data_IF_736415687046
#
_entry.id   IF_736415687046
#
_cell.length_a   1.000
_cell.length_b   1.000
_cell.length_c   1.000
_cell.angle_alpha   90.00
_cell.angle_beta   90.00
_cell.angle_gamma   90.00
#
_symmetry.space_group_name_H-M   'P 1'
#
loop_
_entity.id
_entity.type
_entity.pdbx_description
1 polymer ?
#
# COMPACT_ATOMS: atom_id res chain seq x y z
N UNK A 1 9.01 2.55 45.00
CA UNK A 1 8.54 1.63 43.84
C UNK A 1 8.09 2.60 42.56
N UNK A 2 8.83 2.98 41.77
CA UNK A 2 8.31 3.73 40.67
C UNK A 2 8.29 2.75 39.24
N UNK A 3 7.02 2.84 39.07
CA UNK A 3 7.04 1.93 37.99
C UNK A 3 7.66 2.84 36.68
N UNK A 4 8.01 1.83 35.52
CA UNK A 4 8.38 2.69 34.65
C UNK A 4 7.51 2.97 33.86
N UNK A 5 6.88 4.57 33.45
CA UNK A 5 6.44 4.81 32.45
C UNK A 5 6.94 4.60 31.10
N UNK A 6 6.33 3.47 30.21
CA UNK A 6 6.45 2.93 29.07
C UNK A 6 5.94 4.46 27.91
N UNK A 7 6.87 4.74 26.86
CA UNK A 7 6.06 5.98 26.16
C UNK A 7 5.63 5.29 25.02
N UNK A 8 4.45 4.96 24.12
CA UNK A 8 4.38 4.39 23.21
C UNK A 8 4.57 4.81 21.65
N UNK A 9 5.82 4.82 21.72
CA UNK A 9 6.28 5.11 20.53
C UNK A 9 5.51 4.28 19.05
N UNK A 10 4.36 4.99 19.00
CA UNK A 10 3.35 4.53 18.05
C UNK A 10 3.52 3.49 17.01
N UNK A 11 2.83 2.43 16.40
CA UNK A 11 3.09 1.41 15.77
C UNK A 11 4.24 2.02 14.58
N UNK A 12 5.23 1.41 14.32
CA UNK A 12 6.16 1.66 12.98
C UNK A 12 5.07 0.96 12.20
N UNK A 13 4.66 1.46 11.11
CA UNK A 13 3.46 1.63 10.30
C UNK A 13 3.39 -0.14 9.84
N UNK A 14 2.52 -0.58 8.83
CA UNK A 14 1.57 -1.66 8.80
C UNK A 14 2.65 -2.25 7.41
N UNK A 15 3.63 -2.52 7.66
CA UNK A 15 4.91 -3.66 6.92
C UNK A 15 4.38 -4.76 6.33
N UNK A 16 4.64 -4.75 5.27
CA UNK A 16 4.58 -5.93 4.47
C UNK A 16 6.11 -6.25 3.65
N UNK A 17 5.55 -7.45 2.93
CA UNK A 17 7.06 -8.25 2.16
C UNK A 17 6.98 -8.73 0.95
N UNK A 18 7.20 -8.05 -0.36
CA UNK A 18 6.92 -8.39 -1.71
C UNK A 18 8.06 -8.92 -2.28
N UNK A 19 8.72 -9.74 -1.92
CA UNK A 19 10.07 -9.53 -2.07
C UNK A 19 10.87 -9.18 -1.05
N UNK A 20 11.11 -7.27 -1.39
CA UNK A 20 11.52 -6.32 -0.27
C UNK A 20 10.77 -6.32 0.82
N UNK A 21 10.77 -5.47 1.62
CA UNK A 21 9.91 -4.84 2.77
C UNK A 21 9.66 -3.48 2.15
N UNK A 22 8.33 -3.09 2.35
CA UNK A 22 7.53 -1.90 2.12
C UNK A 22 6.81 -1.65 3.05
N UNK A 23 6.58 -0.17 3.54
CA UNK A 23 6.21 0.12 4.97
C UNK A 23 4.44 1.05 3.72
N UNK A 24 3.47 0.68 4.43
CA UNK A 24 2.52 1.63 3.96
C UNK A 24 2.33 2.85 4.49
N UNK A 25 3.02 3.31 5.08
CA UNK A 25 3.04 5.02 5.67
C UNK A 25 3.76 6.07 4.46
N UNK A 26 4.60 4.95 3.88
CA UNK A 26 5.48 5.91 2.86
C UNK A 26 4.48 5.62 1.37
N UNK A 27 3.82 5.09 1.02
CA UNK A 27 2.86 4.83 -0.08
C UNK A 27 1.93 6.07 0.82
N UNK A 28 1.58 6.22 1.61
CA UNK A 28 0.60 7.90 2.33
C UNK A 28 1.21 9.21 1.89
N UNK A 29 2.52 8.95 2.58
CA UNK A 29 3.24 9.88 2.38
C UNK A 29 3.88 10.59 0.92
N UNK A 30 4.03 9.30 0.11
CA UNK A 30 4.23 9.57 -1.21
C UNK A 30 3.49 10.69 -2.08
N UNK A 31 1.70 10.07 -1.79
CA UNK A 31 0.79 10.46 -2.67
C UNK A 31 0.02 11.73 -2.00
N UNK A 32 0.40 11.85 -0.86
CA UNK A 32 0.00 12.95 0.39
C UNK A 32 1.02 13.92 -0.49
N UNK A 33 2.04 13.95 -0.14
CA UNK A 33 3.28 14.74 -0.48
C UNK A 33 3.38 15.30 -2.38
N UNK A 34 3.76 14.38 -3.37
CA UNK A 34 3.61 14.67 -4.46
C UNK A 34 2.57 14.60 -5.22
N UNK A 35 1.28 14.12 -4.19
CA UNK A 35 0.69 14.13 -5.30
C UNK A 35 -1.33 14.90 -4.39
N UNK A 36 -0.67 15.73 -3.34
CA UNK A 36 -1.60 16.02 -2.42
C UNK A 36 -3.01 15.33 -2.00
N UNK A 37 -2.58 13.71 -1.96
CA UNK A 37 -4.11 12.81 -1.77
C UNK A 37 -3.58 12.57 -0.55
N UNK A 38 -5.23 13.25 0.42
CA UNK A 38 -5.84 13.17 1.72
C UNK A 38 -7.02 11.73 2.21
N UNK A 39 -7.36 11.39 0.80
CA UNK A 39 -8.30 10.56 1.35
C UNK A 39 -7.96 8.95 1.60
N UNK A 40 -8.25 7.96 2.11
CA UNK A 40 -8.22 6.73 2.36
C UNK A 40 -7.48 6.57 1.11
N UNK A 41 -6.38 5.67 1.58
CA UNK A 41 -5.29 4.98 0.66
C UNK A 41 -5.70 3.27 1.30
N UNK A 42 -5.91 1.88 0.42
CA UNK A 42 -5.68 0.51 0.86
C UNK A 42 -5.50 -0.23 -0.18
N UNK A 43 -3.79 -1.14 0.33
CA UNK A 43 -3.20 -1.72 -0.58
C UNK A 43 -3.38 -3.23 -0.69
N UNK A 44 -4.13 -3.93 -1.89
CA UNK A 44 -4.38 -5.38 -1.77
C UNK A 44 -3.26 -6.00 -2.49
N UNK A 45 -2.69 -7.23 -1.71
CA UNK A 45 -1.59 -7.85 -2.17
C UNK A 45 -2.20 -9.26 -2.70
N UNK A 46 -1.77 -9.18 -4.07
CA UNK A 46 -1.94 -10.53 -4.35
C UNK A 46 -1.18 -11.09 -5.11
N UNK A 47 -0.86 -12.45 -5.10
CA UNK A 47 -0.04 -13.37 -6.04
C UNK A 47 -0.49 -14.66 -7.24
N UNK A 48 0.20 -14.19 -7.99
CA UNK A 48 -0.20 -15.46 -8.92
C UNK A 48 0.59 -16.56 -8.80
N UNK A 49 0.29 -17.83 -9.05
CA UNK A 49 1.19 -19.19 -8.97
C UNK A 49 2.12 -18.97 -9.80
N UNK A 50 3.61 -18.82 -9.75
CA UNK A 50 4.30 -18.70 -10.65
C UNK A 50 4.54 -17.60 -11.36
N UNK A 51 4.08 -16.36 -11.14
CA UNK A 51 3.87 -15.07 -11.71
C UNK A 51 4.19 -14.08 -10.76
N UNK A 52 4.01 -12.87 -10.99
CA UNK A 52 4.58 -11.58 -10.48
C UNK A 52 3.76 -11.65 -9.27
N UNK A 53 3.78 -11.00 -8.28
CA UNK A 53 3.44 -10.07 -7.08
C UNK A 53 2.88 -8.99 -7.53
N UNK A 54 1.31 -8.96 -7.21
CA UNK A 54 0.44 -7.60 -7.51
C UNK A 54 0.16 -6.83 -5.92
N UNK A 55 0.96 -5.11 -6.05
CA UNK A 55 0.71 -4.35 -5.44
C UNK A 55 -0.65 -3.49 -5.90
N UNK A 56 -1.96 -4.04 -5.43
CA UNK A 56 -2.98 -2.84 -6.01
C UNK A 56 -3.39 -1.87 -5.11
N UNK A 57 -3.10 -0.74 -5.41
CA UNK A 57 -3.52 0.21 -4.64
C UNK A 57 -4.83 1.04 -4.63
N UNK A 58 -5.58 0.83 -4.17
CA UNK A 58 -6.85 1.33 -4.43
C UNK A 58 -6.86 3.12 -3.80
N UNK A 59 -7.45 3.50 -4.67
CA UNK A 59 -7.88 5.25 -3.94
C UNK A 59 -9.12 5.93 -4.37
N UNK A 60 -9.83 6.69 -3.64
CA UNK A 60 -11.02 6.92 -4.31
C UNK A 60 -11.19 7.77 -5.76
N UNK A 61 -12.25 6.94 -6.01
CA UNK A 61 -13.07 7.15 -7.85
C UNK A 61 -12.60 8.73 -8.26
N UNK A 62 -13.01 9.78 -7.29
CA UNK A 62 -13.06 10.89 -7.58
C UNK A 62 -11.46 11.76 -7.09
N UNK A 63 -10.58 10.89 -6.81
CA UNK A 63 -9.34 11.23 -7.46
C UNK A 63 -8.74 11.77 -8.79
N UNK A 64 -8.38 13.19 -9.10
CA UNK A 64 -7.72 14.08 -10.35
C UNK A 64 -6.76 13.07 -11.08
N UNK A 65 -6.03 12.47 -10.44
CA UNK A 65 -4.05 11.70 -10.72
C UNK A 65 -5.32 10.34 -11.44
N UNK A 66 -4.09 10.35 -12.89
CA UNK A 66 -4.58 9.10 -13.70
C UNK A 66 -4.10 8.39 -12.48
N UNK A 67 -4.39 6.84 -13.07
CA UNK A 67 -3.62 5.56 -12.56
C UNK A 67 -2.23 5.65 -12.78
N UNK A 68 -1.37 6.02 -14.11
CA UNK A 68 -0.01 6.17 -14.78
C UNK A 68 0.35 7.07 -13.85
N UNK A 69 -0.04 8.70 -13.11
CA UNK A 69 0.85 9.67 -12.57
C UNK A 69 0.66 8.58 -11.10
N UNK A 70 -0.39 8.50 -10.47
CA UNK A 70 -0.17 7.59 -9.45
C UNK A 70 1.14 6.43 -8.93
N UNK A 71 1.43 5.28 -9.90
CA UNK A 71 2.25 4.23 -10.06
C UNK A 71 3.49 5.44 -10.59
N UNK A 72 3.74 6.44 -11.00
CA UNK A 72 4.73 7.07 -11.20
C UNK A 72 5.41 7.58 -10.65
N UNK A 73 4.62 8.22 -9.68
CA UNK A 73 4.89 8.48 -8.28
C UNK A 73 5.30 7.33 -7.27
N UNK A 74 4.42 6.25 -7.28
CA UNK A 74 5.31 5.36 -6.06
C UNK A 74 6.35 4.86 -6.82
N UNK A 75 7.00 4.54 -7.99
CA UNK A 75 8.13 4.12 -8.49
C UNK A 75 9.41 5.16 -8.22
N UNK A 76 8.68 6.24 -8.33
CA UNK A 76 10.22 7.21 -7.57
C UNK A 76 9.99 7.06 -6.43
N UNK A 77 9.11 6.51 -5.52
CA UNK A 77 9.37 6.61 -3.92
C UNK A 77 9.96 5.28 -3.99
N UNK A 78 9.73 4.55 -4.87
CA UNK A 78 10.16 3.11 -4.60
C UNK A 78 11.10 2.83 -5.73
N UNK A 79 12.46 2.71 -5.72
CA UNK A 79 13.16 2.66 -6.54
C UNK A 79 13.15 1.42 -6.94
N UNK A 80 13.63 0.64 -5.80
CA UNK A 80 13.78 -1.17 -5.45
C UNK A 80 12.81 -1.72 -6.45
N UNK A 81 11.25 -1.09 -6.60
CA UNK A 81 10.73 -2.16 -7.03
C UNK A 81 11.41 -1.85 -8.83
N UNK A 82 11.86 -0.69 -9.59
CA UNK A 82 12.27 -1.50 -10.59
C UNK A 82 13.54 -1.86 -10.70
N UNK A 83 14.34 -1.91 -9.65
CA UNK A 83 15.16 -3.08 -9.58
C UNK A 83 15.10 -4.15 -9.34
N UNK A 84 14.31 -4.34 -8.81
CA UNK A 84 13.79 -6.38 -9.03
C UNK A 84 12.84 -6.73 -9.85
N UNK A 85 12.27 -5.70 -10.63
CA UNK A 85 11.49 -6.07 -11.65
C UNK A 85 12.82 -6.13 -13.39
N UNK A 86 13.94 -5.74 -12.94
CA UNK A 86 15.03 -5.81 -14.38
C UNK A 86 15.18 -6.76 -15.41
N UNK A 87 14.86 -7.67 -15.01
CA UNK A 87 15.05 -8.75 -15.78
C UNK A 87 13.58 -9.72 -16.19
N UNK A 88 12.95 -9.37 -15.03
CA UNK A 88 11.49 -10.13 -15.52
C UNK A 88 10.26 -9.14 -14.49
N UNK A 89 8.88 -9.35 -14.44
CA UNK A 89 8.18 -8.30 -13.84
C UNK A 89 8.15 -9.49 -12.32
N UNK A 90 8.11 -8.90 -11.34
CA UNK A 90 8.35 -10.08 -10.07
C UNK A 90 7.51 -8.93 -9.13
N UNK A 91 7.39 -7.71 -9.12
CA UNK A 91 6.00 -6.84 -8.87
C UNK A 91 5.55 -6.07 -9.42
N UNK A 92 4.15 -6.05 -9.72
CA UNK A 92 3.44 -5.52 -10.40
C UNK A 92 3.06 -4.73 -9.86
N UNK A 93 2.70 -3.25 -10.07
CA UNK A 93 1.92 -2.06 -9.74
C UNK A 93 0.48 -1.75 -10.28
N UNK A 94 -0.55 -1.70 -10.00
CA UNK A 94 -2.35 -1.40 -10.02
C UNK A 94 -2.75 -0.43 -9.54
N UNK A 95 -3.41 0.23 -9.91
CA UNK A 95 -4.55 1.28 -9.30
C UNK A 95 -5.28 0.63 -9.58
N UNK A 96 -6.31 1.28 -8.95
CA UNK A 96 -7.96 0.68 -8.79
C UNK A 96 -8.80 2.02 -8.45
N UNK A 97 -9.30 2.86 -9.33
CA UNK A 97 -10.90 3.86 -8.09
C UNK A 97 -11.56 3.16 -8.24
N UNK A 98 -11.96 3.17 -6.42
CA UNK A 98 -12.99 2.74 -6.20
C UNK A 98 -14.11 3.80 -5.20
N UNK A 99 -15.20 3.73 -5.00
CA UNK A 99 -16.04 4.56 -4.09
C UNK A 99 -15.64 4.09 -2.81
N UNK A 100 -16.22 5.18 -1.71
CA UNK A 100 -15.66 5.19 -0.58
C UNK A 100 -16.63 3.63 0.33
N UNK A 101 -17.95 3.70 -0.40
CA UNK A 101 -18.24 2.37 0.32
C UNK A 101 -17.53 1.36 0.33
N UNK A 102 -16.27 0.62 -0.81
CA UNK A 102 -15.92 -0.55 -1.67
C UNK A 102 -14.62 -0.51 -1.07
N UNK A 103 -13.75 0.50 0.37
CA UNK A 103 -12.84 -0.13 1.01
C UNK A 103 -13.13 -0.84 2.03
N UNK A 104 -12.95 -2.09 2.24
CA UNK A 104 -12.95 -2.89 3.26
C UNK A 104 -12.49 -1.77 4.39
N UNK A 105 -13.69 -2.39 5.08
CA UNK A 105 -13.24 -1.43 7.28
C UNK A 105 -13.30 -2.97 7.94
N UNK A 106 -12.70 -2.96 9.08
CA UNK A 106 -13.05 -3.83 10.32
C UNK A 106 -14.21 -4.17 10.55
N UNK A 107 -14.77 -4.90 10.32
CA UNK A 107 -16.54 -5.08 11.03
C UNK A 107 -16.46 -4.33 12.37
N UNK A 108 -16.42 -4.40 13.36
CA UNK A 108 -16.21 -4.10 14.92
C UNK A 108 -15.89 -3.20 15.18
N UNK A 109 -15.31 -1.94 14.18
CA UNK A 109 -13.91 -1.36 14.49
C UNK A 109 -14.59 0.07 13.62
N UNK A 110 -15.31 -0.37 11.76
CA UNK A 110 -15.31 0.72 11.30
C UNK A 110 -13.89 1.44 10.92
N UNK A 111 -12.93 0.88 11.72
CA UNK A 111 -11.50 1.78 10.65
C UNK A 111 -11.46 0.49 9.52
N UNK A 112 -10.63 1.64 8.73
CA UNK A 112 -10.15 1.06 7.06
C UNK A 112 -9.25 -0.13 7.51
N UNK A 113 -9.45 -1.22 6.55
CA UNK A 113 -8.39 -1.93 6.78
C UNK A 113 -7.01 -1.61 5.64
N UNK A 114 -6.02 -0.93 5.98
CA UNK A 114 -4.99 -0.56 5.29
C UNK A 114 -3.76 -1.48 3.88
N UNK A 115 -4.21 -2.96 4.89
CA UNK A 115 -3.42 -3.72 4.06
C UNK A 115 -4.28 -4.82 3.73
N UNK A 116 -4.92 -5.49 2.68
CA UNK A 116 -5.31 -6.73 2.59
C UNK A 116 -4.66 -7.52 2.49
N UNK A 117 -4.21 -8.64 2.71
CA UNK A 117 -3.36 -9.91 2.26
C UNK A 117 -3.97 -10.78 1.36
N UNK A 118 -4.21 -11.10 0.54
CA UNK A 118 -4.97 -11.84 -0.66
C UNK A 118 -4.42 -13.12 -1.34
N UNK A 119 -2.87 -12.65 -0.99
CA UNK A 119 -2.28 -13.76 -1.34
C UNK A 119 -2.12 -15.50 -0.82
N UNK A 120 -2.65 -15.88 -1.91
CA UNK A 120 -2.84 -17.56 -1.29
C UNK A 120 -1.49 -18.75 -1.86
N UNK A 121 -0.49 -18.29 -1.06
CA UNK A 121 0.77 -19.17 -0.65
C UNK A 121 0.73 -20.04 -0.15
N UNK A 122 0.50 -21.30 -0.60
CA UNK A 122 0.18 -22.57 0.20
C UNK A 122 1.43 -23.10 -0.29
#
# INVERSE_FOLDING_TARGET
>A
RKAPRFELLGRFGDIFKMGPLFNYNEFVRALETDLNYTSPLQLVLTAVKDGPQTINIRVEKGFDKSENDIISCIRKTFPTIDMVNEKEILIDLKVEKINEEDFEKVATTGKLKSIIDKRNIK
#
